data_IF_292485816568
#
_entry.id   IF_292485816568
#
_cell.length_a   1.000
_cell.length_b   1.000
_cell.length_c   1.000
_cell.angle_alpha   90.00
_cell.angle_beta   90.00
_cell.angle_gamma   90.00
#
_symmetry.space_group_name_H-M   'P 1'
#
loop_
_entity.id
_entity.type
_entity.pdbx_description
1 polymer ?
#
# COMPACT_ATOMS: atom_id res chain seq x y z
N UNK A 1 -23.20 -15.95 2.13
CA UNK A 1 -24.14 -15.85 1.22
C UNK A 1 -23.96 -14.38 0.69
N UNK A 2 -23.96 -13.25 0.92
CA UNK A 2 -23.95 -11.98 0.24
C UNK A 2 -22.45 -11.69 -0.26
N UNK A 3 -21.47 -12.47 0.20
CA UNK A 3 -20.21 -12.45 -0.57
C UNK A 3 -20.27 -12.61 -2.12
N UNK A 4 -20.91 -13.54 -2.72
CA UNK A 4 -20.88 -13.82 -3.71
C UNK A 4 -21.61 -12.85 -4.74
N UNK A 5 -22.40 -12.28 -4.23
CA UNK A 5 -23.13 -11.21 -5.53
C UNK A 5 -22.28 -10.10 -5.36
N UNK A 6 -21.42 -9.88 -4.49
CA UNK A 6 -20.65 -8.59 -4.30
C UNK A 6 -19.44 -8.75 -5.62
N UNK A 7 -18.53 -10.01 -5.53
CA UNK A 7 -17.37 -10.42 -6.68
C UNK A 7 -18.12 -10.44 -7.98
N UNK A 8 -19.74 -10.83 -8.34
CA UNK A 8 -20.04 -10.64 -9.58
C UNK A 8 -20.41 -9.64 -10.34
N UNK A 9 -20.71 -8.83 -9.45
CA UNK A 9 -20.99 -7.07 -9.74
C UNK A 9 -19.71 -6.03 -9.94
N UNK A 10 -18.67 -6.60 -9.10
CA UNK A 10 -16.99 -6.38 -9.68
C UNK A 10 -16.76 -6.93 -10.76
N UNK A 11 -16.43 -7.94 -10.58
CA UNK A 11 -16.10 -8.46 -12.41
C UNK A 11 -16.81 -7.64 -13.36
N UNK A 12 -18.18 -7.16 -13.52
CA UNK A 12 -19.17 -6.67 -14.57
C UNK A 12 -19.10 -5.96 -14.63
N UNK A 13 -18.42 -4.40 -13.60
CA UNK A 13 -17.92 -3.24 -13.67
C UNK A 13 -16.81 -2.72 -13.90
N UNK A 14 -15.86 -4.06 -14.10
CA UNK A 14 -14.30 -3.52 -14.48
C UNK A 14 -13.45 -2.52 -12.77
N UNK A 15 -14.60 -2.63 -11.60
CA UNK A 15 -13.15 -2.82 -10.21
C UNK A 15 -12.09 -3.89 -10.16
N UNK A 16 -11.27 -3.38 -10.12
CA UNK A 16 -9.91 -4.28 -9.50
C UNK A 16 -10.66 -5.04 -7.57
N UNK A 17 -10.38 -6.02 -7.57
CA UNK A 17 -10.42 -6.49 -6.36
C UNK A 17 -9.50 -6.36 -5.33
N UNK A 18 -9.29 -6.07 -4.35
CA UNK A 18 -7.61 -5.96 -3.67
C UNK A 18 -7.71 -7.30 -2.43
N UNK A 19 -6.94 -8.01 -2.69
CA UNK A 19 -7.24 -9.22 -1.66
C UNK A 19 -5.73 -8.47 -0.96
N UNK A 20 -5.92 -7.93 0.30
CA UNK A 20 -5.36 -7.62 1.12
C UNK A 20 -4.85 -8.56 2.21
N UNK A 21 -4.22 -8.84 2.60
CA UNK A 21 -3.98 -9.39 4.23
C UNK A 21 -3.65 -8.83 5.57
N UNK A 22 -4.17 -8.83 6.01
CA UNK A 22 -3.99 -8.20 7.50
C UNK A 22 -3.74 -9.16 8.38
N UNK A 23 -2.01 -8.53 9.39
CA UNK A 23 -1.44 -8.97 10.29
C UNK A 23 -2.32 -8.20 11.56
N UNK A 24 -3.22 -9.22 12.07
CA UNK A 24 -3.40 -8.21 13.79
C UNK A 24 -2.35 -8.26 14.76
N UNK A 25 -1.02 -9.25 14.55
CA UNK A 25 -0.97 -9.34 15.54
C UNK A 25 0.49 -8.60 15.72
N UNK A 26 1.37 -7.77 13.71
CA UNK A 26 1.60 -6.97 13.62
C UNK A 26 1.47 -5.42 14.52
N UNK A 27 2.78 -5.11 15.14
CA UNK A 27 2.73 -3.50 15.66
C UNK A 27 2.33 -2.16 14.46
N UNK A 28 2.40 -2.88 13.35
CA UNK A 28 1.84 -1.81 12.25
C UNK A 28 0.68 -1.52 12.04
N UNK A 29 0.36 -0.19 12.74
CA UNK A 29 -1.14 0.00 12.22
C UNK A 29 -1.86 -0.90 11.41
N UNK A 30 -2.99 -1.10 11.76
CA UNK A 30 -3.80 -1.88 10.13
C UNK A 30 -4.33 -0.78 8.91
N UNK A 31 -4.32 0.27 9.23
CA UNK A 31 -4.84 1.81 7.93
C UNK A 31 -2.83 1.52 7.36
N UNK A 32 -2.05 1.58 7.97
CA UNK A 32 -0.86 1.86 7.26
C UNK A 32 0.04 0.13 6.43
N UNK A 33 -0.52 -1.04 7.25
CA UNK A 33 -0.90 -2.14 6.36
C UNK A 33 -1.79 -2.38 4.83
N UNK A 34 -2.91 -1.56 5.12
CA UNK A 34 -3.28 -1.50 3.63
C UNK A 34 -2.75 -0.18 2.92
N UNK A 35 -2.16 0.82 3.38
CA UNK A 35 -1.19 1.71 2.76
C UNK A 35 -0.36 1.29 1.90
N UNK A 36 0.69 0.04 2.55
CA UNK A 36 2.15 -0.26 2.47
C UNK A 36 1.23 -1.61 1.08
N UNK A 37 0.17 -2.65 0.86
CA UNK A 37 0.35 -3.22 0.38
C UNK A 37 -0.75 -2.84 -1.04
N UNK A 38 -1.56 -1.91 -0.90
CA UNK A 38 -1.90 -1.46 -1.85
C UNK A 38 -0.61 -0.10 -2.74
N UNK A 39 -0.06 0.32 -2.45
CA UNK A 39 1.66 0.92 -2.58
C UNK A 39 2.41 -0.22 -3.16
N UNK A 40 2.50 -1.44 -2.52
CA UNK A 40 3.39 -2.61 -3.01
C UNK A 40 2.79 -2.58 -4.50
N UNK A 41 1.01 -3.49 -4.61
CA UNK A 41 0.59 -3.89 -5.56
C UNK A 41 0.87 -3.34 -7.04
N UNK A 42 0.42 -1.48 -6.68
CA UNK A 42 1.05 -0.29 -7.84
C UNK A 42 2.71 -0.86 -8.13
N UNK A 43 3.31 -0.59 -7.29
CA UNK A 43 4.48 -1.06 -7.53
C UNK A 43 5.12 -2.21 -8.25
N UNK A 44 4.87 -3.56 -8.18
CA UNK A 44 4.93 -4.41 -8.97
C UNK A 44 3.86 -4.72 -9.89
N UNK A 45 2.97 -3.83 -9.86
CA UNK A 45 2.26 -3.94 -11.48
C UNK A 45 1.02 -4.48 -11.61
N UNK A 46 1.49 -5.10 -10.05
CA UNK A 46 -0.36 -5.98 -9.87
C UNK A 46 -1.69 -5.35 -10.19
N UNK A 47 -1.45 -3.68 -9.61
CA UNK A 47 -2.73 -2.59 -9.76
C UNK A 47 -1.82 -1.69 -10.78
N UNK A 48 -2.72 -1.36 -12.33
CA UNK A 48 -2.29 -0.32 -13.16
C UNK A 48 -2.53 0.46 -13.10
N UNK A 49 -1.79 1.47 -14.11
CA UNK A 49 -2.50 3.08 -13.71
C UNK A 49 -3.80 3.07 -14.75
N UNK A 50 -4.62 3.69 -13.80
CA UNK A 50 -6.14 4.24 -13.78
C UNK A 50 -7.01 3.25 -13.79
N UNK A 51 -6.50 1.57 -13.22
CA UNK A 51 -7.93 1.03 -12.47
C UNK A 51 -8.05 0.97 -11.78
N UNK A 52 -9.89 1.23 -11.71
CA UNK A 52 -10.36 0.93 -10.72
C UNK A 52 -10.29 0.53 -9.14
N UNK A 53 -10.16 0.94 -8.21
CA UNK A 53 -10.26 -0.13 -7.46
C UNK A 53 -11.28 0.23 -6.02
N UNK A 54 -11.88 -0.87 -4.97
CA UNK A 54 -13.22 -0.86 -4.14
C UNK A 54 -12.96 0.35 -3.68
N UNK A 55 -14.61 0.96 -3.56
CA UNK A 55 -15.00 1.72 -2.89
C UNK A 55 -14.34 1.46 -1.11
N UNK A 56 -14.32 2.45 -0.32
CA UNK A 56 -14.09 2.42 1.17
C UNK A 56 -14.95 1.49 1.91
N UNK A 57 -16.26 1.86 1.61
CA UNK A 57 -17.23 0.57 2.30
C UNK A 57 -17.09 -0.68 1.80
N UNK A 58 -16.96 -0.79 0.28
CA UNK A 58 -16.74 -2.27 -0.36
C UNK A 58 -15.48 -3.02 0.19
N UNK A 59 -14.71 -1.93 0.31
CA UNK A 59 -12.74 -2.46 1.27
C UNK A 59 -13.46 -3.37 2.28
N UNK A 60 -13.98 -2.00 3.47
CA UNK A 60 -14.16 -2.47 4.66
C UNK A 60 -15.10 -3.54 4.78
N UNK A 61 -15.76 -3.87 4.50
CA UNK A 61 -16.44 -4.67 3.94
C UNK A 61 -15.73 -6.27 3.66
N UNK A 62 -15.04 -6.05 2.76
CA UNK A 62 -14.54 -6.97 2.28
C UNK A 62 -13.55 -8.00 3.13
N UNK A 63 -12.86 -6.55 4.02
CA UNK A 63 -12.00 -6.92 5.18
C UNK A 63 -12.42 -7.47 6.00
N UNK A 64 -13.58 -7.19 6.92
CA UNK A 64 -14.14 -6.98 7.80
C UNK A 64 -13.60 -5.81 8.95
N UNK A 65 -13.30 -4.64 8.55
CA UNK A 65 -12.53 -3.30 9.11
C UNK A 65 -13.86 -2.08 9.44
N UNK A 66 -13.33 -1.34 10.04
CA UNK A 66 -14.32 -0.56 10.62
C UNK A 66 -14.25 0.71 9.31
N UNK A 67 -14.56 1.39 8.02
CA UNK A 67 -14.76 1.95 7.44
C UNK A 67 -13.72 3.21 7.40
N UNK A 68 -13.73 3.66 8.97
CA UNK A 68 -12.69 4.60 8.95
C UNK A 68 -11.35 4.62 8.98
N UNK A 69 -11.19 3.12 9.24
CA UNK A 69 -9.75 3.08 9.26
C UNK A 69 -9.56 2.71 7.62
N UNK A 70 -10.51 2.54 6.84
CA UNK A 70 -9.72 2.09 5.66
C UNK A 70 -10.14 3.84 4.78
N UNK A 71 -11.11 4.12 5.31
CA UNK A 71 -10.82 6.01 5.16
C UNK A 71 -9.63 6.47 5.48
N UNK A 72 -8.93 6.25 6.42
CA UNK A 72 -7.90 6.64 6.98
C UNK A 72 -6.77 6.54 6.10
N UNK A 73 -6.63 5.08 5.38
CA UNK A 73 -5.69 4.48 4.37
C UNK A 73 -5.54 5.08 3.57
N UNK A 74 -7.22 5.70 2.40
CA UNK A 74 -7.34 6.20 1.57
C UNK A 74 -6.92 7.87 1.33
N UNK A 75 -7.09 8.61 2.46
CA UNK A 75 -6.74 9.72 2.36
C UNK A 75 -5.17 9.49 2.23
N UNK A 76 -4.86 9.01 3.47
CA UNK A 76 -3.10 8.71 3.40
C UNK A 76 -2.37 8.38 1.95
N UNK A 77 -2.88 7.16 0.71
CA UNK A 77 -2.54 7.04 -0.48
C UNK A 77 -2.88 8.06 -1.28
N UNK A 78 -4.15 8.82 -1.04
CA UNK A 78 -4.41 10.09 -2.07
C UNK A 78 -3.06 11.16 -2.02
N UNK A 79 -2.91 11.27 -0.02
CA UNK A 79 -1.75 12.55 -0.10
C UNK A 79 -0.88 12.00 -0.71
N UNK A 80 -0.64 11.02 -1.29
CA UNK A 80 1.22 10.18 -1.71
C UNK A 80 0.30 10.16 -2.96
N UNK A 81 -0.38 10.65 -3.62
CA UNK A 81 -1.14 10.30 -5.16
C UNK A 81 -0.50 9.17 -5.69
N UNK A 82 -0.79 8.29 -4.97
CA UNK A 82 -0.78 6.72 -5.10
C UNK A 82 -2.29 6.61 -5.72
N UNK A 83 -3.59 6.80 -5.23
CA UNK A 83 -4.71 7.21 -5.53
C UNK A 83 -5.52 8.36 -6.09
N UNK A 84 -6.55 8.21 -7.11
CA UNK A 84 -6.99 9.65 -7.32
C UNK A 84 -8.87 9.22 -6.60
N UNK A 85 -9.50 10.30 -6.04
CA UNK A 85 -10.97 10.11 -5.94
C UNK A 85 -11.48 11.04 -7.02
N UNK A 86 -12.01 10.72 -7.93
CA UNK A 86 -13.27 11.12 -8.64
C UNK A 86 -14.44 11.29 -8.03
N UNK A 87 -15.41 12.52 -8.23
CA UNK A 87 -16.20 12.54 -7.70
C UNK A 87 -17.66 11.77 -8.35
N UNK A 88 -18.17 10.58 -8.00
CA UNK A 88 -19.43 10.18 -8.29
C UNK A 88 -18.93 9.34 -9.21
N UNK A 89 -17.94 8.75 -9.43
CA UNK A 89 -17.30 8.01 -10.38
C UNK A 89 -16.58 6.82 -9.66
N UNK A 90 -15.61 7.06 -8.67
CA UNK A 90 -14.83 5.95 -7.47
C UNK A 90 -13.74 6.44 -7.51
N UNK A 91 -12.70 5.44 -7.09
CA UNK A 91 -11.34 5.55 -6.30
C UNK A 91 -10.27 5.22 -7.88
N UNK A 92 -9.63 5.53 -8.14
CA UNK A 92 -8.58 5.18 -8.99
C UNK A 92 -7.34 4.87 -9.05
N UNK A 93 -6.35 3.79 -9.64
CA UNK A 93 -5.03 4.23 -9.13
C UNK A 93 -4.63 5.63 -10.27
N UNK A 94 -3.32 6.18 -9.72
CA UNK A 94 -2.63 7.33 -10.51
C UNK A 94 -2.40 6.92 -11.64
N UNK A 95 -2.40 8.11 -12.76
CA UNK A 95 -1.56 7.16 -13.83
C UNK A 95 0.01 7.53 -14.11
N UNK A 96 0.86 8.45 -12.27
CA UNK A 96 2.26 7.88 -12.61
C UNK A 96 2.87 7.50 -11.27
N UNK A 97 2.47 5.53 -11.84
CA UNK A 97 2.69 4.72 -11.09
C UNK A 97 4.42 4.45 -11.21
N UNK A 98 4.84 4.78 -12.22
CA UNK A 98 6.73 5.18 -12.05
C UNK A 98 7.19 6.27 -11.06
N UNK A 99 6.65 7.25 -10.42
CA UNK A 99 6.91 8.20 -9.45
C UNK A 99 5.99 7.56 -8.08
N UNK A 100 4.87 6.64 -8.22
CA UNK A 100 5.19 5.99 -6.78
C UNK A 100 6.21 4.61 -6.38
N UNK A 101 6.24 4.08 -7.90
CA UNK A 101 7.16 3.23 -7.65
C UNK A 101 8.48 3.46 -7.23
N UNK A 102 9.53 4.93 -7.57
CA UNK A 102 10.02 5.53 -7.12
C UNK A 102 10.04 6.32 -5.68
N UNK A 103 9.19 6.94 -5.40
CA UNK A 103 8.90 7.23 -4.01
C UNK A 103 8.71 6.15 -2.91
N UNK A 104 8.38 4.66 -3.37
CA UNK A 104 8.76 3.49 -2.34
C UNK A 104 9.66 2.95 -2.23
N UNK A 105 10.68 3.06 -3.10
CA UNK A 105 12.70 2.67 -3.37
C UNK A 105 12.94 3.90 -2.85
N UNK A 106 13.13 5.28 -2.88
CA UNK A 106 13.39 5.88 -1.73
C UNK A 106 13.50 5.71 -0.20
N UNK A 107 11.84 5.45 -0.28
CA UNK A 107 11.72 5.74 1.35
C UNK A 107 12.24 4.13 2.06
N UNK A 108 12.37 3.35 1.34
CA UNK A 108 13.05 1.91 1.63
C UNK A 108 14.40 2.36 1.49
N UNK A 109 15.10 2.32 1.09
CA UNK A 109 16.75 3.30 0.93
C UNK A 109 16.72 4.05 2.47
N UNK A 110 15.75 5.06 2.66
CA UNK A 110 16.17 6.35 3.97
C UNK A 110 15.71 4.85 5.32
N UNK A 111 15.35 4.55 5.02
CA UNK A 111 14.79 3.18 6.03
C UNK A 111 16.08 2.01 6.19
N UNK A 112 16.67 2.09 5.15
CA UNK A 112 18.36 1.28 5.29
C UNK A 112 18.68 1.88 5.86
N UNK A 113 19.50 3.40 5.46
CA UNK A 113 19.99 4.33 6.01
C UNK A 113 20.24 4.51 7.45
N UNK A 114 19.19 4.55 7.72
CA UNK A 114 18.30 4.75 9.68
C UNK A 114 19.44 3.96 10.07
N UNK A 115 19.02 2.77 9.76
CA UNK A 115 19.01 1.43 9.97
C UNK A 115 21.26 1.20 10.48
N UNK A 116 21.78 1.29 9.04
CA UNK A 116 22.73 1.68 9.07
C UNK A 116 23.31 2.57 10.24
N UNK A 117 23.03 3.36 10.37
CA UNK A 117 23.04 4.74 11.27
C UNK A 117 23.36 4.25 12.72
N UNK A 118 21.98 3.49 13.07
CA UNK A 118 22.10 2.95 14.43
C UNK A 118 23.50 1.96 14.33
N UNK A 119 23.89 1.42 13.45
CA UNK A 119 25.15 0.26 13.53
C UNK A 119 26.05 0.82 13.77
N UNK A 120 26.76 2.21 13.05
CA UNK A 120 27.55 2.98 13.41
C UNK A 120 27.55 3.27 14.49
N UNK A 121 26.37 4.02 15.25
CA UNK A 121 25.96 4.72 16.65
C UNK A 121 26.46 3.19 17.73
N UNK A 122 26.34 2.17 17.40
CA UNK A 122 27.08 1.07 18.53
C UNK A 122 28.55 1.01 18.62
N UNK A 123 29.11 1.58 17.59
CA UNK A 123 30.34 1.28 16.82
C UNK A 123 30.96 0.41 15.83
N UNK A 124 29.89 0.11 15.08
CA UNK A 124 30.53 -0.53 13.58
C UNK A 124 31.20 0.23 12.46
N UNK A 125 31.91 0.02 12.37
CA UNK A 125 32.48 1.03 10.70
C UNK A 125 31.76 0.39 9.21
N UNK A 126 31.93 1.11 8.92
CA UNK A 126 31.24 1.13 7.17
C UNK A 126 31.91 -0.19 6.62
N UNK A 127 32.73 -0.55 7.03
CA UNK A 127 33.99 -1.81 5.97
C UNK A 127 32.95 -2.65 6.53
N UNK A 128 33.13 -2.68 8.10
CA UNK A 128 32.34 -3.85 8.76
C UNK A 128 30.97 -4.33 8.46
N UNK A 129 30.32 -3.36 8.44
CA UNK A 129 28.51 -3.54 8.06
C UNK A 129 28.10 -3.93 6.51
N UNK A 130 29.26 -3.53 5.66
CA UNK A 130 29.55 -3.95 4.54
C UNK A 130 29.79 -5.19 4.21
N UNK A 131 30.83 -5.69 4.80
CA UNK A 131 31.16 -7.14 4.20
C UNK A 131 29.96 -7.95 5.68
N UNK A 132 28.89 -7.79 6.09
CA UNK A 132 28.51 -8.54 7.13
C UNK A 132 27.15 -8.58 6.47
N UNK A 133 26.75 -7.84 5.55
CA UNK A 133 25.90 -7.41 4.74
C UNK A 133 25.56 -7.93 3.21
N UNK A 134 27.01 -8.35 2.89
CA UNK A 134 27.81 -9.05 1.89
C UNK A 134 27.25 -8.24 0.27
N UNK A 135 27.62 -6.44 0.60
CA UNK A 135 27.61 -5.65 -0.28
C UNK A 135 28.49 -5.47 -0.89
#
# INVERSE_FOLDING_TARGET
MFFCRVYDLYFKIGVVFLNINIDYQSRVPIYEQVVLEIEKMVALGVLNPGDQISSIRDLACELGLNPNTIKKAYDTLEQKGVIISKSTKGTFITDDVAKVKDGKIESIIDEIKEKIQELENIGLDKKEISKRLEL
#
